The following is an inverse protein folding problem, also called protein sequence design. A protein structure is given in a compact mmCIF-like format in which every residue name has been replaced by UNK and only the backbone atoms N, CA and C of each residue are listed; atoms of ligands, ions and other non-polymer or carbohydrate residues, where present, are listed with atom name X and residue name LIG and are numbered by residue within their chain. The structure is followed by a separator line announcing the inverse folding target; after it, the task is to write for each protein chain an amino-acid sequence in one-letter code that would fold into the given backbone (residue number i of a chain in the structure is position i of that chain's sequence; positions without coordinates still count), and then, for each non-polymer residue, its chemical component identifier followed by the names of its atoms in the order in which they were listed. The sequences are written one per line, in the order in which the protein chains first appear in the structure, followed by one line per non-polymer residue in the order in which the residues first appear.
data_IF_570883537047
#
_entry.id   IF_570883537047
#
_cell.length_a   1.000
_cell.length_b   1.000
_cell.length_c   1.000
_cell.angle_alpha   90.00
_cell.angle_beta   90.00
_cell.angle_gamma   90.00
#
_symmetry.space_group_name_H-M   'P 1'
#
loop_
_entity.id
_entity.type
_entity.pdbx_description
1 polymer ?
#
# COMPACT_ATOMS: atom_id res chain seq x y z
N UNK A 1 -10.16 12.18 -6.54
CA UNK A 1 -9.75 11.36 -7.65
C UNK A 1 -10.32 9.88 -7.78
N UNK A 2 -10.67 9.19 -6.59
CA UNK A 2 -11.17 7.81 -6.67
C UNK A 2 -12.67 7.77 -5.91
N UNK A 3 -13.29 8.89 -6.02
CA UNK A 3 -14.47 9.20 -5.28
C UNK A 3 -15.39 8.24 -5.73
N UNK A 4 -16.24 7.47 -4.68
CA UNK A 4 -17.17 6.49 -5.27
C UNK A 4 -16.80 5.14 -5.66
N UNK A 5 -15.47 5.09 -5.27
CA UNK A 5 -14.49 3.65 -4.94
C UNK A 5 -14.64 3.39 -4.19
N UNK A 6 -14.11 2.56 -3.67
CA UNK A 6 -13.51 1.57 -1.92
C UNK A 6 -12.00 1.26 -2.63
N UNK A 7 -11.44 2.25 -1.65
CA UNK A 7 -9.96 2.27 -1.78
C UNK A 7 -9.04 1.22 -0.85
N UNK A 8 -7.64 0.44 -1.41
CA UNK A 8 -6.98 -0.25 -0.23
C UNK A 8 -5.35 0.76 -0.41
N UNK A 9 -5.30 0.54 0.42
CA UNK A 9 -4.30 1.34 0.56
C UNK A 9 -2.82 0.61 1.04
N UNK A 10 -2.21 0.20 0.21
CA UNK A 10 -1.08 -0.77 1.09
C UNK A 10 0.46 0.11 0.21
N UNK A 11 0.34 0.35 1.80
CA UNK A 11 1.85 1.40 2.07
C UNK A 11 2.98 0.47 2.66
N UNK A 12 4.18 0.67 2.39
CA UNK A 12 5.40 -0.10 2.91
C UNK A 12 6.69 0.64 2.46
N UNK A 13 8.17 0.08 3.39
CA UNK A 13 9.00 1.26 3.43
C UNK A 13 9.50 1.20 1.72
N UNK A 14 9.44 -0.11 1.11
CA UNK A 14 10.34 -0.04 -0.01
C UNK A 14 9.95 -1.26 -1.05
N UNK A 15 9.96 -1.13 -2.31
CA UNK A 15 9.08 -2.05 -3.45
C UNK A 15 10.49 -3.08 -3.38
N UNK A 16 11.85 -2.62 -3.06
CA UNK A 16 12.92 -3.39 -2.98
C UNK A 16 13.23 -4.41 -1.99
N UNK A 17 11.85 -4.31 -0.69
CA UNK A 17 12.03 -5.30 0.08
C UNK A 17 11.40 -6.91 -0.50
N UNK A 18 12.09 -7.79 0.10
CA UNK A 18 10.96 -9.01 -0.09
C UNK A 18 9.51 -8.92 0.33
N UNK A 19 9.36 -8.73 1.80
CA UNK A 19 7.99 -8.74 2.23
C UNK A 19 7.30 -7.37 1.17
N UNK A 20 8.02 -6.42 1.22
CA UNK A 20 6.81 -5.42 -0.16
C UNK A 20 6.63 -5.79 -1.06
N UNK A 21 7.33 -6.51 -2.01
CA UNK A 21 7.17 -7.14 -3.28
C UNK A 21 5.99 -7.84 -3.04
N UNK A 22 6.10 -8.85 -2.18
CA UNK A 22 5.11 -9.93 -2.21
C UNK A 22 3.92 -9.24 -1.69
N UNK A 23 3.72 -8.73 -0.93
CA UNK A 23 2.63 -7.71 -0.62
C UNK A 23 1.92 -7.27 -1.50
N UNK A 24 3.10 -6.67 -2.44
CA UNK A 24 2.65 -5.78 -4.00
C UNK A 24 2.11 -7.03 -5.13
N UNK A 25 2.44 -8.05 -4.76
CA UNK A 25 1.74 -9.03 -5.80
C UNK A 25 0.96 -9.49 -5.06
N UNK A 26 0.91 -10.28 -3.82
CA UNK A 26 -0.59 -10.51 -3.13
C UNK A 26 -1.82 -9.59 -3.68
N UNK A 27 -1.99 -7.98 -3.52
CA UNK A 27 -2.91 -7.30 -3.51
C UNK A 27 -3.12 -7.20 -5.12
N UNK A 28 -2.03 -7.02 -6.22
CA UNK A 28 -2.35 -7.23 -7.53
C UNK A 28 -3.23 -8.44 -7.85
N UNK A 29 -3.45 -9.38 -7.54
CA UNK A 29 -3.66 -10.66 -7.57
C UNK A 29 -5.75 -10.63 -7.10
N UNK A 30 -5.39 -10.20 -6.33
CA UNK A 30 -6.67 -9.74 -5.60
C UNK A 30 -7.47 -8.73 -6.44
N UNK A 31 -7.10 -7.63 -6.38
CA UNK A 31 -7.41 -6.57 -6.89
C UNK A 31 -8.46 -6.86 -8.25
N UNK A 32 -7.68 -7.98 -9.17
CA UNK A 32 -8.69 -8.48 -10.04
C UNK A 32 -10.13 -8.81 -10.08
N UNK A 33 -10.54 -9.26 -8.42
CA UNK A 33 -11.50 -10.12 -8.28
C UNK A 33 -12.55 -9.23 -7.52
N UNK A 34 -12.09 -7.89 -7.15
CA UNK A 34 -12.81 -6.92 -6.36
C UNK A 34 -13.58 -5.72 -7.54
N UNK A 35 -14.85 -5.59 -6.83
CA UNK A 35 -15.48 -4.64 -7.73
C UNK A 35 -15.65 -3.79 -6.99
N UNK A 36 -15.61 -2.78 -8.05
CA UNK A 36 -15.45 -0.97 -7.71
C UNK A 36 -14.34 -0.35 -7.17
N UNK A 37 -13.35 -1.42 -7.18
CA UNK A 37 -11.99 -1.32 -6.27
C UNK A 37 -11.26 -0.77 -6.51
N UNK A 38 -10.23 -0.41 -5.77
CA UNK A 38 -8.90 0.69 -7.01
C UNK A 38 -7.58 0.10 -5.44
N UNK A 39 -7.00 -0.58 -5.67
CA UNK A 39 -5.58 -0.59 -5.15
C UNK A 39 -4.37 0.01 -5.12
N UNK A 40 -3.78 0.87 -4.21
CA UNK A 40 -2.54 1.75 -4.55
C UNK A 40 -1.56 1.30 -3.66
N UNK A 41 -0.39 1.64 -4.43
CA UNK A 41 1.04 1.10 -3.06
C UNK A 41 1.50 2.32 -2.96
N UNK A 42 1.60 2.65 -1.69
CA UNK A 42 2.64 3.63 -1.43
C UNK A 42 3.52 3.58 -0.96
N UNK A 43 4.68 4.14 -1.11
CA UNK A 43 6.00 4.37 -0.77
C UNK A 43 6.92 5.39 -0.73
N UNK A 44 7.73 5.32 -0.19
CA UNK A 44 9.02 6.73 -0.58
C UNK A 44 10.12 6.30 -1.39
N UNK A 45 9.60 5.28 -2.38
CA UNK A 45 10.44 4.89 -3.16
C UNK A 45 10.18 5.78 -4.56
N UNK A 46 10.97 6.54 -5.11
CA UNK A 46 10.61 7.05 -6.60
C UNK A 46 9.83 6.42 -7.71
N UNK A 47 8.85 6.87 -8.15
CA UNK A 47 7.61 6.73 -9.17
C UNK A 47 8.46 5.91 -10.24
N UNK A 48 10.08 6.36 -10.41
CA UNK A 48 10.53 5.20 -11.33
C UNK A 48 10.63 3.66 -11.21
N UNK A 49 11.08 3.55 -10.01
CA UNK A 49 11.42 2.56 -9.02
C UNK A 49 9.81 1.75 -9.13
N UNK A 50 8.81 2.07 -8.79
CA UNK A 50 7.55 1.51 -8.57
C UNK A 50 7.50 1.27 -10.15
N UNK A 51 7.29 2.16 -10.87
CA UNK A 51 6.95 1.97 -12.27
C UNK A 51 7.64 0.51 -12.93
N UNK A 52 8.73 0.73 -12.48
CA UNK A 52 9.99 -0.28 -12.94
C UNK A 52 9.52 -2.16 -12.14
N UNK A 53 8.99 -1.88 -10.85
CA UNK A 53 8.87 -3.43 -10.47
C UNK A 53 7.60 -3.74 -11.12
N UNK A 54 6.76 -2.95 -11.29
CA UNK A 54 5.20 -3.45 -11.55
C UNK A 54 5.02 -3.96 -13.12
N UNK A 55 6.43 -3.08 -13.91
CA UNK A 55 6.01 -3.43 -15.43
C UNK A 55 7.31 -4.93 -15.94
N UNK A 56 7.63 -5.25 -14.90
CA UNK A 56 8.50 -5.90 -14.80
C UNK A 56 8.43 -7.38 -14.44
N UNK A 57 7.09 -7.34 -13.02
CA UNK A 57 5.99 -8.40 -12.57
C UNK A 57 5.03 -8.64 -13.01
N UNK A 58 4.86 -7.77 -14.28
CA UNK A 58 3.44 -7.88 -14.66
C UNK A 58 2.43 -7.04 -13.86
N UNK A 59 2.28 -6.33 -12.76
CA UNK A 59 1.08 -6.00 -12.40
C UNK A 59 0.53 -4.64 -12.67
N UNK A 60 -0.63 -5.21 -13.32
CA UNK A 60 -1.56 -4.25 -13.88
C UNK A 60 -2.87 -3.64 -13.16
N UNK A 61 -3.26 -4.21 -12.05
CA UNK A 61 -4.41 -4.21 -11.10
C UNK A 61 -4.25 -2.90 -10.31
N UNK A 62 -2.71 -2.58 -10.10
CA UNK A 62 -2.68 -2.19 -8.65
C UNK A 62 -2.22 -0.29 -9.55
N UNK A 63 -2.33 0.65 -8.28
CA UNK A 63 -1.54 2.10 -8.66
C UNK A 63 -0.37 2.35 -7.95
N UNK A 64 0.29 2.82 -8.39
CA UNK A 64 1.47 3.13 -7.72
C UNK A 64 1.77 4.74 -7.16
N UNK A 65 2.09 5.18 -5.82
CA UNK A 65 1.95 6.33 -5.62
C UNK A 65 3.12 6.26 -4.47
N UNK A 66 3.92 7.85 -4.95
CA UNK A 66 5.48 7.65 -4.49
C UNK A 66 4.95 9.08 -3.02
N UNK A 67 5.39 8.91 -2.07
CA UNK A 67 5.30 10.06 -1.12
C UNK A 67 6.46 10.45 -0.71
N UNK A 68 7.73 10.27 -1.80
CA UNK A 68 9.10 10.92 -2.10
C UNK A 68 9.01 12.34 -1.48
N UNK A 69 8.37 13.33 -2.38
CA UNK A 69 8.02 14.53 -2.31
C UNK A 69 6.62 15.11 -1.64
N UNK A 70 6.10 14.42 -0.64
CA UNK A 70 4.72 15.00 -0.26
C UNK A 70 5.20 14.31 1.79
N UNK A 71 4.04 15.20 2.36
CA UNK A 71 4.39 14.19 3.93
C UNK A 71 3.24 13.55 4.21
N UNK A 72 2.85 12.83 3.06
CA UNK A 72 1.84 11.34 3.49
C UNK A 72 1.60 10.77 4.90
N UNK A 73 3.05 10.15 4.63
CA UNK A 73 3.43 9.57 6.07
C UNK A 73 3.50 10.36 7.63
N UNK A 74 4.03 11.13 7.17
CA UNK A 74 3.98 12.30 8.37
C UNK A 74 2.77 12.67 8.90
N UNK A 75 1.98 13.25 7.99
CA UNK A 75 0.21 13.37 8.36
C UNK A 75 -0.60 12.09 8.86
N UNK A 76 -0.49 10.96 8.68
CA UNK A 76 -0.95 9.76 9.40
C UNK A 76 0.10 9.09 9.94
N UNK A 77 1.02 9.56 10.51
CA UNK A 77 1.82 9.00 11.75
C UNK A 77 2.71 7.45 10.64
N UNK A 78 3.09 7.37 9.95
CA UNK A 78 3.27 5.89 9.07
C UNK A 78 4.67 6.17 8.93
N UNK A 79 5.62 7.22 9.06
CA UNK A 79 7.00 7.83 8.96
C UNK A 79 7.96 6.96 10.47
N UNK A 80 8.78 6.00 9.70
CA UNK A 80 9.55 5.25 10.89
C UNK A 80 10.56 6.16 11.38
N UNK A 81 10.86 6.41 12.57
CA UNK A 81 10.97 7.15 13.14
C UNK A 81 12.80 7.28 13.52
N UNK A 82 12.85 6.07 13.91
CA UNK A 82 14.71 4.97 14.60
C UNK A 82 14.73 3.99 13.50
N UNK A 83 15.81 3.17 13.88
CA UNK A 83 16.57 2.68 12.94
C UNK A 83 17.05 2.74 11.83
N UNK A 84 17.54 2.08 10.98
CA UNK A 84 18.25 2.14 9.79
C UNK A 84 17.47 2.69 8.38
N UNK A 85 15.82 2.21 8.56
CA UNK A 85 15.07 2.57 7.68
C UNK A 85 14.74 3.78 8.10
N UNK A 86 14.61 4.85 9.25
CA UNK A 86 14.35 5.68 9.62
C UNK A 86 14.00 6.65 8.27
N UNK A 87 12.82 7.77 7.84
CA UNK A 87 12.71 7.89 6.68
C UNK A 87 11.48 7.50 6.06
N UNK A 88 11.55 5.79 6.28
CA UNK A 88 10.70 5.14 5.38
C UNK A 88 9.33 5.33 5.93
N UNK A 89 8.23 4.67 5.40
CA UNK A 89 7.60 4.41 5.80
C UNK A 89 6.83 2.98 6.36
N UNK A 90 6.47 3.03 7.53
CA UNK A 90 6.08 1.77 7.89
C UNK A 90 5.11 0.77 7.20
N UNK A 91 4.82 -0.44 7.79
CA UNK A 91 4.33 -1.47 6.72
C UNK A 91 2.76 -1.46 7.19
N UNK A 92 1.69 -0.92 6.55
CA UNK A 92 0.15 -0.41 6.84
C UNK A 92 -0.88 -0.76 5.94
N UNK A 93 -2.12 -1.02 6.05
CA UNK A 93 -3.16 -1.44 5.00
C UNK A 93 -4.11 -0.02 5.65
N UNK A 94 -5.07 0.08 4.93
CA UNK A 94 -5.73 1.40 5.18
C UNK A 94 -7.24 1.13 4.34
N UNK A 95 -7.84 0.73 4.37
CA UNK A 95 -8.95 0.37 3.50
C UNK A 95 -10.06 1.56 3.58
N UNK A 96 -11.18 2.27 2.92
CA UNK A 96 -11.67 3.42 2.89
C UNK A 96 -12.69 3.08 1.72
N UNK A 97 -14.16 3.43 1.81
CA UNK A 97 -14.96 2.79 1.74
C UNK A 97 -15.62 3.76 0.56
N UNK A 98 -16.32 3.76 -0.56
CA UNK A 98 -16.50 5.08 -1.70
C UNK A 98 -17.38 6.16 -1.57
N UNK A 99 -17.21 6.75 0.30
CA UNK A 99 -17.20 8.11 0.66
C UNK A 99 -16.19 8.48 1.33
N UNK A 100 -14.82 7.62 1.43
CA UNK A 100 -13.58 7.90 1.70
C UNK A 100 -13.53 8.24 3.28
N UNK A 101 -14.35 7.20 3.73
CA UNK A 101 -15.13 6.91 5.23
C UNK A 101 -13.77 5.71 5.65
N UNK A 102 -12.75 5.64 6.56
CA UNK A 102 -11.51 4.18 7.11
C UNK A 102 -12.36 3.23 7.31
N UNK A 103 -12.57 2.06 6.74
CA UNK A 103 -13.00 1.13 7.13
C UNK A 103 -12.40 -0.09 8.26
N UNK A 104 -11.13 0.38 7.65
CA UNK A 104 -10.19 -0.78 8.15
C UNK A 104 -8.76 -0.44 8.06
N UNK A 105 -7.61 -0.49 9.73
CA UNK A 105 -6.45 0.37 9.61
C UNK A 105 -5.78 -1.06 9.81
N UNK A 106 -4.25 -1.51 9.25
CA UNK A 106 -3.68 -2.04 10.44
C UNK A 106 -2.16 -1.62 9.90
N UNK A 107 -1.09 -1.38 10.59
CA UNK A 107 0.22 -1.41 11.08
C UNK A 107 0.85 -2.42 11.18
N UNK A 108 1.83 -2.97 10.45
CA UNK A 108 2.32 -4.21 11.13
C UNK A 108 3.25 -4.03 11.73
N UNK A 109 3.07 -5.09 13.12
CA UNK A 109 4.46 -4.68 14.20
C UNK A 109 6.37 -4.82 13.77
N UNK A 110 6.03 -5.67 12.63
CA UNK A 110 7.17 -6.12 12.25
C UNK A 110 7.22 -5.71 11.22
N UNK A 111 9.10 -5.55 10.24
CA UNK A 111 8.75 -4.92 8.98
C UNK A 111 9.01 -6.27 8.32
N UNK A 112 9.45 -7.42 8.63
CA UNK A 112 9.23 -8.71 7.91
C UNK A 112 8.21 -9.39 7.78
N UNK A 113 7.30 -8.79 8.58
CA UNK A 113 5.79 -9.50 8.21
C UNK A 113 5.07 -9.41 7.32
N UNK A 114 4.14 -10.10 7.09
CA UNK A 114 3.18 -9.46 6.30
C UNK A 114 1.93 -9.12 6.47
N UNK A 115 1.21 -8.36 6.04
CA UNK A 115 -0.27 -8.03 6.36
C UNK A 115 -1.21 -8.85 6.29
N UNK A 116 -2.29 -8.70 7.00
CA UNK A 116 -3.61 -9.72 7.00
C UNK A 116 -4.61 -9.67 5.99
N UNK A 117 -4.13 -10.14 5.09
CA UNK A 117 -4.64 -9.57 3.42
C UNK A 117 -6.10 -9.85 3.36
N UNK A 118 -6.21 -10.73 4.30
CA UNK A 118 -8.06 -11.98 4.54
C UNK A 118 -8.93 -10.49 5.02
N UNK A 119 -8.08 -9.98 6.53
CA UNK A 119 -8.90 -8.97 6.91
C UNK A 119 -9.29 -7.71 6.06
N UNK A 120 -8.05 -7.55 5.31
CA UNK A 120 -8.36 -6.31 4.42
C UNK A 120 -9.11 -6.35 3.55
N UNK A 121 -8.96 -7.45 2.40
CA UNK A 121 -10.49 -7.91 1.63
C UNK A 121 -11.53 -7.78 2.50
N UNK A 122 -11.81 -8.83 3.52
CA UNK A 122 -12.86 -8.46 4.08
C UNK A 122 -13.65 -7.03 4.70
N UNK A 123 -12.86 -6.33 4.68
CA UNK A 123 -13.25 -5.10 5.08
C UNK A 123 -13.57 -3.96 3.82
N UNK A 124 -12.98 -4.61 2.21
CA UNK A 124 -13.45 -4.06 1.22
C UNK A 124 -15.14 -4.34 0.74
N UNK A 125 -15.34 -5.46 1.38
CA UNK A 125 -16.78 -6.52 0.79
C UNK A 125 -17.86 -5.74 1.12
#
# INVERSE_FOLDING_TARGET
DFEGKKVVLNIFPSIDTGVCAASARHFNEDASSLENTVVINISKDLPFALGRFCAAEGLKNVINLSDYRSNFGETYGLTITDSPLKGLLSRAVVVLDENGIVKYTEQVPEIAQEPDYSAALEAVK
#
